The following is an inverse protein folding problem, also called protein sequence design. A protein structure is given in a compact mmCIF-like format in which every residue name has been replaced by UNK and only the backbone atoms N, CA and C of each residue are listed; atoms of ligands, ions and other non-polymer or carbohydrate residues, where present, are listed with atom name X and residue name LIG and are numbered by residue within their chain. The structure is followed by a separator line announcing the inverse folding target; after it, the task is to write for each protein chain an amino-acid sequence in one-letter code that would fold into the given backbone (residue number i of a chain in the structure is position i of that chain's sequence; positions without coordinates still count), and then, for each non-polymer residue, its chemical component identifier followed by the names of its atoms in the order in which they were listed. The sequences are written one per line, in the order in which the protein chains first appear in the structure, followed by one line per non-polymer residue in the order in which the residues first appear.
data_IF_603659837708
#
_entry.id   IF_603659837708
#
_cell.length_a   1.000
_cell.length_b   1.000
_cell.length_c   1.000
_cell.angle_alpha   90.00
_cell.angle_beta   90.00
_cell.angle_gamma   90.00
#
_symmetry.space_group_name_H-M   'P 1'
#
loop_
_entity.id
_entity.type
_entity.pdbx_description
1 polymer ?
#
# COMPACT_ATOMS: atom_id res chain seq x y z
N UNK A 1 23.92 -24.86 -7.98
CA UNK A 1 22.88 -24.32 -7.31
C UNK A 1 22.33 -23.39 -7.93
N UNK A 2 21.71 -22.67 -8.35
CA UNK A 2 20.71 -21.54 -8.61
C UNK A 2 20.57 -21.19 -7.33
N UNK A 3 21.60 -20.17 -7.15
CA UNK A 3 21.00 -19.03 -5.73
C UNK A 3 19.98 -18.07 -5.84
N UNK A 4 19.16 -18.65 -5.16
CA UNK A 4 17.26 -18.19 -4.61
C UNK A 4 17.23 -17.01 -4.26
N UNK A 5 17.98 -16.56 -3.85
CA UNK A 5 18.37 -15.16 -2.71
C UNK A 5 19.69 -14.34 -3.10
N UNK A 6 19.73 -12.88 -3.63
CA UNK A 6 21.17 -12.00 -2.89
C UNK A 6 20.08 -10.76 -2.62
N UNK A 7 20.82 -10.39 -1.36
CA UNK A 7 20.81 -9.28 -0.60
C UNK A 7 21.54 -8.60 -0.76
N UNK A 8 21.82 -7.12 -1.41
CA UNK A 8 22.36 -6.01 -1.28
C UNK A 8 22.22 -4.77 -0.65
N UNK A 9 23.82 -4.81 0.06
CA UNK A 9 23.46 -3.67 1.34
C UNK A 9 24.44 -2.44 0.66
N UNK A 10 23.30 -1.64 0.51
CA UNK A 10 23.55 -0.44 -0.20
C UNK A 10 22.82 1.25 -0.25
N UNK A 11 23.32 2.40 -0.76
CA UNK A 11 22.00 2.83 -0.92
C UNK A 11 21.35 2.34 -2.43
N UNK A 12 20.11 2.31 -2.50
CA UNK A 12 19.39 1.40 -3.70
C UNK A 12 19.80 2.27 -4.96
N UNK A 13 20.18 3.49 -5.16
CA UNK A 13 20.19 4.13 -6.36
C UNK A 13 22.14 3.61 -7.24
N UNK A 14 22.59 3.47 -6.27
CA UNK A 14 23.79 2.79 -6.46
C UNK A 14 23.84 1.53 -6.87
N UNK A 15 23.13 0.64 -6.11
CA UNK A 15 22.96 -0.84 -6.40
C UNK A 15 22.42 -1.01 -7.63
N UNK A 16 21.18 0.02 -7.94
CA UNK A 16 20.90 -0.15 -9.23
C UNK A 16 21.30 0.04 -10.28
N UNK A 17 22.21 1.20 -10.50
CA UNK A 17 23.43 1.18 -11.51
C UNK A 17 24.27 -0.06 -11.40
N UNK A 18 24.66 -0.73 -10.92
CA UNK A 18 25.25 -1.91 -11.22
C UNK A 18 25.00 -3.24 -11.60
N UNK A 19 23.35 -3.59 -11.79
CA UNK A 19 22.47 -4.28 -12.45
C UNK A 19 23.14 -4.18 -13.54
N UNK A 20 22.80 -5.21 -14.29
CA UNK A 20 22.88 -5.00 -15.64
C UNK A 20 21.30 -4.62 -16.15
N UNK A 21 21.65 -3.87 -17.43
CA UNK A 21 20.26 -3.53 -18.45
C UNK A 21 18.92 -4.86 -18.47
N UNK A 22 18.15 -4.64 -18.24
CA UNK A 22 17.43 -6.06 -19.14
C UNK A 22 17.21 -7.00 -18.07
N UNK A 23 17.85 -7.62 -16.68
CA UNK A 23 18.11 -8.01 -15.90
C UNK A 23 16.61 -8.79 -14.83
N UNK A 24 16.14 -7.44 -14.67
CA UNK A 24 14.69 -8.22 -13.64
C UNK A 24 13.75 -8.34 -14.26
N UNK A 25 12.95 -9.55 -14.07
CA UNK A 25 11.52 -9.88 -14.30
C UNK A 25 10.37 -8.71 -14.19
N UNK A 26 10.49 -8.19 -12.41
CA UNK A 26 9.41 -7.64 -12.04
C UNK A 26 10.44 -6.71 -10.86
N UNK A 27 9.73 -5.43 -10.55
CA UNK A 27 10.05 -4.94 -9.09
C UNK A 27 8.99 -4.46 -8.33
N UNK A 28 9.06 -4.99 -7.34
CA UNK A 28 7.91 -5.09 -6.48
C UNK A 28 8.95 -4.25 -4.99
N UNK A 29 8.15 -2.85 -4.73
CA UNK A 29 8.92 -2.49 -4.03
C UNK A 29 8.15 -1.05 -2.99
N UNK A 30 8.50 -1.44 -1.41
CA UNK A 30 8.06 0.02 -0.62
C UNK A 30 8.59 0.88 -0.27
N UNK A 31 8.84 1.96 -1.37
CA UNK A 31 9.95 2.78 -1.26
C UNK A 31 9.49 4.07 -0.19
N UNK A 32 10.05 5.31 0.67
CA UNK A 32 9.85 6.19 1.52
C UNK A 32 8.40 6.96 0.54
N UNK A 33 7.90 6.92 1.33
CA UNK A 33 6.16 7.63 1.28
C UNK A 33 6.19 9.30 1.39
N UNK A 34 7.16 9.46 1.22
CA UNK A 34 7.59 11.54 2.21
C UNK A 34 6.67 12.05 3.39
N UNK A 35 6.65 10.84 4.33
CA UNK A 35 5.80 11.35 5.35
C UNK A 35 6.60 12.42 6.20
N UNK A 36 8.14 12.06 6.17
CA UNK A 36 8.56 12.50 7.39
C UNK A 36 8.74 12.17 8.49
N UNK A 37 8.81 10.28 8.19
CA UNK A 37 8.58 9.24 9.42
C UNK A 37 9.64 9.82 10.53
N UNK A 38 9.27 10.16 11.44
CA UNK A 38 10.44 10.23 12.59
C UNK A 38 11.56 11.59 12.36
N UNK A 39 10.83 12.52 11.49
CA UNK A 39 11.69 13.72 11.58
C UNK A 39 13.29 12.77 10.30
N UNK A 40 13.33 11.69 10.15
CA UNK A 40 14.41 11.59 9.27
C UNK A 40 14.62 11.45 8.04
N UNK A 41 15.66 12.19 7.72
CA UNK A 41 15.73 13.14 6.39
C UNK A 41 15.45 11.62 4.81
N UNK A 42 15.56 10.46 5.20
CA UNK A 42 15.02 9.04 4.29
C UNK A 42 13.67 9.32 3.77
N UNK A 43 12.57 9.30 4.69
CA UNK A 43 11.46 9.59 4.24
C UNK A 43 10.93 11.16 3.92
N UNK A 44 11.88 12.00 3.34
CA UNK A 44 11.24 13.38 4.07
C UNK A 44 10.43 13.48 2.12
N UNK A 45 10.91 13.12 1.28
CA UNK A 45 9.98 12.76 -0.37
C UNK A 45 9.79 11.15 -0.77
N UNK A 46 9.23 11.41 -1.46
CA UNK A 46 9.16 9.86 -2.09
C UNK A 46 10.26 9.92 -3.64
N UNK A 47 10.64 9.03 -3.55
CA UNK A 47 11.94 8.47 -4.24
C UNK A 47 11.96 9.64 -5.87
N UNK A 48 13.02 9.91 -5.95
CA UNK A 48 13.25 10.35 -7.55
C UNK A 48 13.16 9.86 -8.78
N UNK A 49 12.69 10.68 -10.00
CA UNK A 49 12.58 10.33 -11.11
C UNK A 49 14.04 9.52 -11.32
N UNK A 50 15.07 9.38 -10.73
CA UNK A 50 16.33 8.56 -11.19
C UNK A 50 16.02 7.45 -10.41
N UNK A 51 16.08 7.30 -9.35
CA UNK A 51 15.62 5.78 -9.04
C UNK A 51 14.66 4.88 -9.94
N UNK A 52 13.39 5.89 -10.14
CA UNK A 52 13.16 5.28 -11.29
C UNK A 52 13.03 4.83 -12.28
N UNK A 53 14.08 5.82 -12.88
CA UNK A 53 14.91 5.48 -14.64
C UNK A 53 15.74 4.29 -14.32
N UNK A 54 16.15 3.95 -13.38
CA UNK A 54 17.20 3.01 -13.41
C UNK A 54 16.52 1.60 -12.64
N UNK A 55 15.22 1.83 -12.25
CA UNK A 55 14.22 0.50 -12.38
C UNK A 55 14.00 0.35 -13.43
N UNK A 56 13.65 1.25 -14.28
CA UNK A 56 12.95 1.21 -16.03
C UNK A 56 14.64 0.33 -16.79
N UNK A 57 15.91 1.00 -16.42
CA UNK A 57 16.53 0.18 -17.43
C UNK A 57 16.93 -1.36 -16.64
N UNK A 58 16.89 -1.28 -15.54
CA UNK A 58 17.14 -2.66 -14.71
C UNK A 58 15.98 -3.67 -15.48
N UNK A 59 14.87 -3.33 -15.29
CA UNK A 59 13.61 -4.06 -15.76
C UNK A 59 13.80 -4.69 -17.38
N UNK A 60 13.12 -6.06 -17.56
CA UNK A 60 12.28 -6.14 -19.54
C UNK A 60 11.96 -5.80 -19.82
N UNK A 61 12.30 -5.35 -21.10
CA UNK A 61 10.51 -5.12 -21.97
C UNK A 61 9.41 -5.57 -21.67
N UNK A 62 8.33 -4.96 -21.07
CA UNK A 62 7.24 -5.58 -20.51
C UNK A 62 7.11 -5.87 -18.84
N UNK A 63 8.32 -6.03 -18.58
CA UNK A 63 8.25 -5.93 -17.27
C UNK A 63 7.02 -5.31 -15.78
N UNK A 64 6.72 -5.88 -15.16
CA UNK A 64 6.03 -4.62 -14.30
C UNK A 64 6.49 -4.22 -13.06
N UNK A 65 6.16 -3.41 -12.26
CA UNK A 65 6.83 -2.56 -11.36
C UNK A 65 5.11 -2.17 -10.84
N UNK A 66 5.09 -2.62 -9.27
CA UNK A 66 4.15 -2.70 -8.25
C UNK A 66 5.09 -1.69 -7.16
N UNK A 67 4.72 -0.77 -7.04
CA UNK A 67 5.49 0.53 -5.96
C UNK A 67 4.24 0.97 -5.27
N UNK A 68 4.33 0.78 -4.04
CA UNK A 68 2.78 1.49 -2.59
C UNK A 68 3.47 2.29 -2.87
N UNK A 69 2.60 2.82 -1.66
CA UNK A 69 2.36 4.65 -1.43
C UNK A 69 1.76 4.89 -0.51
N UNK A 70 1.87 6.15 0.05
CA UNK A 70 1.35 7.09 0.90
C UNK A 70 -0.14 7.64 0.00
N UNK A 71 -1.16 7.62 0.61
CA UNK A 71 -2.39 8.13 0.39
C UNK A 71 -2.44 9.65 -0.03
N UNK A 72 -1.30 10.18 0.73
CA UNK A 72 -1.48 11.38 0.80
C UNK A 72 -0.57 12.24 -0.78
N UNK A 73 0.19 11.31 -1.17
CA UNK A 73 1.84 11.43 -1.64
C UNK A 73 1.81 10.33 -3.03
N UNK A 74 0.63 9.43 -2.45
CA UNK A 74 0.62 8.43 -4.11
C UNK A 74 0.65 9.47 -5.18
N UNK A 75 0.12 10.47 -5.44
CA UNK A 75 -0.16 11.09 -7.05
C UNK A 75 1.51 11.71 -7.60
N UNK A 76 2.36 11.94 -6.42
CA UNK A 76 3.72 12.30 -7.13
C UNK A 76 4.16 10.98 -7.03
N UNK A 77 4.59 9.69 -6.84
CA UNK A 77 5.20 8.46 -6.80
C UNK A 77 4.38 7.78 -8.47
N UNK A 78 3.23 8.02 -8.48
CA UNK A 78 2.49 8.16 -9.73
C UNK A 78 2.93 8.73 -11.39
N UNK A 79 3.35 10.15 -10.67
CA UNK A 79 4.07 11.40 -11.66
C UNK A 79 5.35 10.89 -11.94
N UNK A 80 6.52 10.56 -10.92
CA UNK A 80 7.71 10.60 -11.13
C UNK A 80 7.88 9.07 -11.77
N UNK A 81 6.93 7.63 -11.69
CA UNK A 81 7.19 6.73 -12.27
C UNK A 81 6.90 6.83 -13.89
N UNK A 82 5.99 7.16 -14.37
CA UNK A 82 5.38 8.23 -15.69
C UNK A 82 6.78 8.92 -16.01
N UNK A 83 6.58 10.08 -15.82
CA UNK A 83 8.35 10.61 -16.01
C UNK A 83 9.75 9.96 -16.45
N UNK A 84 10.03 8.72 -15.31
CA UNK A 84 10.94 7.98 -15.98
C UNK A 84 10.77 6.92 -17.24
N UNK A 85 9.67 7.23 -17.69
CA UNK A 85 9.14 6.33 -19.04
C UNK A 85 7.86 4.70 -18.76
N UNK A 86 7.82 4.75 -17.79
CA UNK A 86 6.44 3.74 -17.17
C UNK A 86 5.36 3.70 -18.13
N UNK A 87 4.90 2.97 -18.59
CA UNK A 87 3.27 3.09 -18.34
C UNK A 87 2.47 2.74 -17.69
N UNK A 88 1.39 3.67 -16.72
CA UNK A 88 0.81 3.20 -15.99
C UNK A 88 -0.15 2.82 -16.45
N UNK A 89 -0.53 1.33 -15.25
CA UNK A 89 -1.46 0.41 -15.92
C UNK A 89 -2.71 0.05 -14.97
N UNK A 90 -2.48 0.35 -14.05
CA UNK A 90 -4.02 0.44 -13.10
C UNK A 90 -3.22 0.72 -11.57
N UNK A 91 -3.82 0.76 -9.96
CA UNK A 91 -3.53 0.98 -9.22
C UNK A 91 -4.53 0.18 -7.99
N UNK A 92 -3.67 -0.86 -7.83
CA UNK A 92 -4.15 -1.95 -6.11
C UNK A 92 -4.78 -1.00 -5.05
N UNK A 93 -5.73 -1.30 -4.75
CA UNK A 93 -6.16 -0.36 -3.31
C UNK A 93 -5.68 -1.89 -2.32
N UNK A 94 -4.32 -2.04 -1.71
CA UNK A 94 -5.03 -2.37 -0.52
C UNK A 94 -5.34 -1.83 0.94
N UNK A 95 -6.56 -2.26 1.02
CA UNK A 95 -7.41 -1.82 2.24
C UNK A 95 -7.04 -3.03 3.80
N UNK A 96 -7.12 -1.90 4.86
CA UNK A 96 -6.87 -2.66 6.24
C UNK A 96 -7.03 -2.46 7.58
N UNK A 97 -7.27 -2.73 8.02
CA UNK A 97 -7.99 -2.20 9.42
C UNK A 97 -7.29 -2.46 10.76
N UNK A 98 -5.70 -2.34 10.53
CA UNK A 98 -4.75 -2.34 11.23
C UNK A 98 -4.24 -0.33 10.90
N UNK A 99 -3.97 0.10 11.59
CA UNK A 99 -3.11 1.28 11.35
C UNK A 99 -3.31 2.66 13.12
N UNK A 100 -2.17 3.35 13.27
CA UNK A 100 -1.99 4.02 14.38
C UNK A 100 -2.56 5.14 14.04
N UNK A 101 -3.56 5.84 14.12
CA UNK A 101 -3.71 7.49 13.82
C UNK A 101 -2.59 8.21 14.62
N UNK A 102 -1.96 8.86 13.64
CA UNK A 102 -0.66 9.86 14.17
C UNK A 102 -1.14 11.38 13.75
N UNK A 103 -1.92 11.59 14.91
CA UNK A 103 -3.02 12.98 14.88
C UNK A 103 -3.00 13.89 15.62
N UNK A 104 -2.99 14.89 15.47
CA UNK A 104 -2.46 15.90 17.14
C UNK A 104 -3.71 15.97 17.48
N UNK A 105 -3.50 15.93 19.26
CA UNK A 105 -4.69 16.54 19.99
C UNK A 105 -4.61 18.13 20.06
N UNK A 106 -5.73 18.49 19.26
CA UNK A 106 -6.12 20.08 19.51
C UNK A 106 -6.00 20.49 21.13
N UNK A 107 -6.63 20.11 21.77
CA UNK A 107 -7.25 20.17 23.43
C UNK A 107 -5.86 20.21 24.13
N UNK A 108 -5.35 19.50 24.04
CA UNK A 108 -3.73 19.37 24.81
C UNK A 108 -2.48 20.28 23.86
N UNK A 109 -2.87 20.30 22.69
CA UNK A 109 -1.59 21.80 21.97
C UNK A 109 -2.24 22.83 22.10
N UNK A 110 -3.46 23.41 22.46
CA UNK A 110 -3.73 24.61 23.43
C UNK A 110 -3.44 24.58 24.66
N UNK A 111 -4.13 24.03 25.47
CA UNK A 111 -3.42 24.07 27.11
C UNK A 111 -1.88 24.11 26.83
N UNK A 112 -1.21 23.70 26.29
CA UNK A 112 0.60 23.77 25.83
C UNK A 112 0.32 24.85 25.77
N UNK A 113 0.32 25.42 24.75
CA UNK A 113 0.70 26.72 23.99
C UNK A 113 -0.35 28.00 25.04
N UNK A 114 -0.53 27.80 26.16
CA UNK A 114 -1.35 28.96 26.68
C UNK A 114 -0.34 28.58 27.93
N UNK A 115 0.49 27.89 28.53
CA UNK A 115 1.29 27.23 29.33
C UNK A 115 0.21 26.75 30.60
N UNK A 116 -0.82 26.37 30.54
CA UNK A 116 -1.53 25.43 31.24
C UNK A 116 -1.44 23.59 31.67
N UNK A 117 -1.36 23.89 33.22
CA UNK A 117 -0.79 22.63 33.47
C UNK A 117 -1.64 21.71 33.14
N UNK A 118 -2.20 20.92 32.74
CA UNK A 118 -2.95 19.48 33.23
C UNK A 118 -2.75 18.33 34.41
N UNK A 119 -3.49 17.64 35.01
CA UNK A 119 -2.80 16.93 35.61
C UNK A 119 -2.56 15.65 35.46
N UNK A 120 -1.31 15.58 35.84
CA UNK A 120 -0.27 14.00 35.74
C UNK A 120 -0.80 12.90 35.78
N UNK A 121 -1.53 11.79 34.88
CA UNK A 121 -1.71 10.91 35.13
C UNK A 121 -0.15 9.91 34.89
N UNK A 122 -0.32 8.63 36.39
CA UNK A 122 0.74 8.01 36.19
C UNK A 122 0.43 6.48 35.98
N UNK A 123 1.23 5.53 35.45
CA UNK A 123 0.66 4.59 34.59
C UNK A 123 1.90 3.52 34.90
N UNK A 124 1.83 2.32 35.51
CA UNK A 124 2.79 1.63 35.74
C UNK A 124 3.19 0.99 34.63
N UNK A 125 4.30 0.41 35.02
CA UNK A 125 4.72 -0.53 33.97
C UNK A 125 4.35 -2.07 34.13
N UNK A 126 4.33 -2.84 32.98
CA UNK A 126 4.08 -3.73 33.11
C UNK A 126 4.87 -4.80 32.34
N UNK A 127 5.27 -6.19 32.38
CA UNK A 127 5.88 -6.50 31.82
C UNK A 127 5.57 -7.47 30.14
N UNK A 128 4.56 -6.47 29.72
CA UNK A 128 3.93 -6.61 28.47
C UNK A 128 4.05 -5.07 27.85
N UNK A 129 4.51 -4.20 28.53
CA UNK A 129 4.88 -2.33 28.28
C UNK A 129 6.40 -2.69 27.34
N UNK A 130 7.05 -3.49 27.90
CA UNK A 130 8.55 -3.55 27.51
C UNK A 130 8.69 -4.91 26.47
N UNK A 131 7.47 -5.19 25.70
CA UNK A 131 7.51 -6.06 24.65
C UNK A 131 7.80 -5.57 23.04
N UNK A 132 8.25 -4.51 23.20
CA UNK A 132 8.39 -3.93 21.41
C UNK A 132 8.45 -4.66 20.47
N UNK A 133 7.34 -5.69 20.12
CA UNK A 133 7.59 -6.49 18.82
C UNK A 133 7.97 -5.92 18.07
N UNK A 134 9.07 -4.91 17.14
CA UNK A 134 9.59 -4.79 16.42
C UNK A 134 10.85 -5.07 15.98
N UNK A 135 11.43 -5.37 14.71
CA UNK A 135 12.42 -5.77 13.84
C UNK A 135 13.26 -4.33 14.23
N UNK A 136 13.53 -4.18 15.06
CA UNK A 136 14.80 -3.09 15.13
C UNK A 136 15.86 -3.37 16.24
N UNK A 137 16.28 -4.08 15.80
CA UNK A 137 17.86 -4.54 16.44
C UNK A 137 19.09 -3.10 16.22
N UNK A 138 19.21 -2.85 17.19
CA UNK A 138 20.05 -0.96 17.42
C UNK A 138 19.69 -0.09 17.05
N UNK A 139 19.82 0.48 18.33
CA UNK A 139 20.03 2.16 18.68
C UNK A 139 19.38 2.95 18.49
N UNK A 140 18.22 2.91 18.78
CA UNK A 140 17.28 3.93 19.13
C UNK A 140 16.35 4.37 20.43
N UNK A 141 17.52 4.99 21.11
CA UNK A 141 16.94 5.02 22.70
C UNK A 141 16.03 6.22 22.47
N UNK A 142 14.59 5.51 23.14
CA UNK A 142 13.70 6.32 23.43
C UNK A 142 13.73 7.17 24.65
N UNK A 143 13.83 8.19 25.12
CA UNK A 143 14.28 9.03 26.43
C UNK A 143 13.26 8.76 27.20
N UNK A 144 12.21 9.25 26.91
CA UNK A 144 11.25 8.31 27.53
C UNK A 144 10.96 6.80 28.15
N UNK A 145 11.59 6.06 27.84
CA UNK A 145 11.24 4.62 28.27
C UNK A 145 12.25 4.68 29.17
N UNK A 146 13.82 5.14 29.12
CA UNK A 146 14.78 5.44 29.91
C UNK A 146 14.53 5.68 30.88
N UNK A 147 13.95 7.07 30.95
CA UNK A 147 13.06 7.33 31.92
C UNK A 147 12.24 6.84 32.77
N UNK A 148 11.42 5.95 32.12
CA UNK A 148 10.14 5.00 32.59
C UNK A 148 10.76 3.86 33.38
N UNK A 149 11.86 3.37 32.84
CA UNK A 149 12.76 2.09 33.48
C UNK A 149 13.06 2.42 34.93
N UNK A 150 13.58 3.39 34.87
CA UNK A 150 14.38 4.42 36.30
C UNK A 150 13.19 4.45 37.33
N UNK A 151 12.02 5.29 36.81
CA UNK A 151 11.10 5.42 37.60
C UNK A 151 9.67 4.38 37.74
N UNK A 152 10.07 3.58 37.54
CA UNK A 152 8.84 2.45 37.11
C UNK A 152 7.25 2.53 36.90
N UNK A 153 7.36 3.96 36.58
CA UNK A 153 5.78 4.22 35.94
C UNK A 153 5.89 4.98 34.40
N UNK A 154 5.17 5.22 33.74
CA UNK A 154 4.87 6.24 32.73
C UNK A 154 4.11 7.04 32.96
N UNK A 155 4.72 9.03 33.37
CA UNK A 155 3.97 9.76 33.57
C UNK A 155 3.65 10.85 31.76
N UNK A 156 2.00 11.03 31.92
CA UNK A 156 2.00 11.51 30.83
C UNK A 156 0.22 12.92 31.16
N UNK A 157 0.19 13.99 30.56
CA UNK A 157 -1.05 14.52 30.57
C UNK A 157 -2.48 14.14 30.83
N UNK A 158 -3.11 14.08 31.48
CA UNK A 158 -4.55 13.47 31.67
C UNK A 158 -5.39 14.34 30.49
N UNK A 159 -6.18 13.71 30.62
CA UNK A 159 -7.16 13.60 29.16
C UNK A 159 -8.25 14.80 29.78
N UNK A 160 -8.59 15.58 30.71
CA UNK A 160 -9.26 16.84 30.89
C UNK A 160 -8.67 17.99 30.86
N UNK A 161 -9.34 19.07 29.90
CA UNK A 161 -8.60 19.97 29.92
C UNK A 161 -8.72 21.08 30.69
N UNK A 162 -7.98 22.25 30.73
CA UNK A 162 -7.19 22.94 31.76
C UNK A 162 -7.68 24.57 31.19
N UNK A 163 -8.32 25.25 29.81
CA UNK A 163 -9.01 25.90 29.34
C UNK A 163 -10.08 25.82 28.82
N UNK A 164 -10.84 26.89 29.18
CA UNK A 164 -12.23 26.84 28.33
C UNK A 164 -12.02 26.71 26.77
N UNK A 165 -11.02 27.33 26.01
CA UNK A 165 -10.67 27.36 24.55
C UNK A 165 -10.03 25.10 24.41
N UNK A 166 -9.28 24.66 25.39
CA UNK A 166 -9.30 23.39 25.18
C UNK A 166 -10.58 22.45 25.55
N UNK A 167 -11.35 22.87 26.31
CA UNK A 167 -12.77 22.22 26.21
C UNK A 167 -13.86 22.13 24.61
N UNK A 168 -13.44 23.54 24.37
CA UNK A 168 -14.44 23.46 23.39
C UNK A 168 -13.55 22.29 21.99
N UNK A 169 -12.68 22.30 22.06
CA UNK A 169 -11.63 21.13 21.18
C UNK A 169 -11.09 20.01 21.72
N UNK A 170 -12.07 19.72 22.97
CA UNK A 170 -11.80 18.57 23.29
C UNK A 170 -12.10 17.03 22.29
N UNK A 171 -11.44 16.11 21.91
CA UNK A 171 -11.67 14.84 21.38
C UNK A 171 -11.61 15.30 19.44
N UNK A 172 -11.09 16.58 19.60
CA UNK A 172 -10.74 16.93 18.03
C UNK A 172 -9.15 17.04 17.69
N UNK A 173 -8.91 16.02 16.89
CA UNK A 173 -7.83 15.95 15.94
C UNK A 173 -7.76 16.40 14.55
N UNK A 174 -6.12 16.13 13.99
CA UNK A 174 -5.72 16.80 12.97
C UNK A 174 -5.56 15.71 11.72
N UNK A 175 -5.98 14.34 11.72
CA UNK A 175 -5.69 13.86 10.84
C UNK A 175 -6.91 12.15 10.60
N UNK A 176 -6.94 11.56 9.74
CA UNK A 176 -7.57 10.37 9.86
C UNK A 176 -6.46 9.34 10.00
N UNK A 177 -7.35 7.69 10.57
CA UNK A 177 -6.60 7.00 10.43
C UNK A 177 -6.14 6.19 9.46
N UNK A 178 -4.92 5.88 8.92
CA UNK A 178 -4.13 5.18 7.98
C UNK A 178 -5.21 3.92 7.83
N UNK A 179 -5.69 3.46 6.75
CA UNK A 179 -6.63 2.22 6.72
C UNK A 179 -6.34 2.32 4.84
N UNK A 180 -5.50 2.17 4.01
CA UNK A 180 -5.59 2.34 2.66
C UNK A 180 -3.96 2.14 2.45
N UNK A 181 -3.66 1.40 1.71
CA UNK A 181 -2.15 1.97 0.65
C UNK A 181 -2.09 1.68 -0.78
N UNK A 182 -2.28 2.65 -1.68
CA UNK A 182 -2.38 2.58 -3.26
C UNK A 182 -1.00 1.83 -3.66
N UNK A 183 -1.36 1.29 -4.71
CA UNK A 183 -0.05 0.49 -4.96
C UNK A 183 0.18 0.52 -6.46
N UNK A 184 1.24 1.44 -7.27
CA UNK A 184 0.88 2.15 -8.66
C UNK A 184 1.65 0.57 -9.32
N UNK A 185 0.86 0.47 -10.00
CA UNK A 185 0.86 -0.60 -11.34
C UNK A 185 1.24 -0.58 -12.83
N UNK A 186 2.51 -0.31 -12.73
CA UNK A 186 3.51 0.32 -14.13
C UNK A 186 3.90 -0.69 -14.64
N UNK A 187 4.23 -1.00 -15.85
CA UNK A 187 4.82 -1.69 -16.79
C UNK A 187 5.58 -0.76 -17.76
N UNK A 188 7.01 -1.52 -17.83
CA UNK A 188 7.68 -0.92 -19.17
C UNK A 188 7.21 -1.32 -20.52
N UNK A 189 7.03 -0.18 -21.40
CA UNK A 189 6.82 -0.40 -22.76
C UNK A 189 7.18 -1.75 -23.31
N UNK A 190 6.15 -2.42 -23.89
CA UNK A 190 6.61 -3.81 -24.80
C UNK A 190 7.38 -3.19 -26.09
N UNK A 191 8.10 -4.47 -26.49
CA UNK A 191 8.80 -4.06 -27.87
C UNK A 191 8.04 -4.89 -28.94
N UNK A 192 8.00 -4.22 -29.97
CA UNK A 192 6.81 -5.35 -30.81
C UNK A 192 5.32 -5.24 -29.99
N UNK A 193 4.82 -6.78 -30.77
CA UNK A 193 3.80 -7.11 -30.09
C UNK A 193 3.51 -8.03 -28.95
N UNK A 194 2.55 -8.00 -28.19
CA UNK A 194 2.46 -8.78 -26.87
C UNK A 194 2.76 -10.38 -26.82
N UNK A 195 2.65 -10.59 -28.12
CA UNK A 195 2.86 -11.85 -28.12
C UNK A 195 4.60 -11.88 -28.38
N UNK A 196 4.98 -11.10 -29.70
CA UNK A 196 6.71 -11.13 -29.73
C UNK A 196 7.31 -11.05 -28.38
N UNK A 197 7.26 -9.89 -27.00
CA UNK A 197 7.62 -9.80 -26.21
C UNK A 197 7.16 -10.85 -25.28
N UNK A 198 6.37 -11.15 -25.28
CA UNK A 198 6.21 -12.53 -23.88
C UNK A 198 7.11 -13.46 -24.72
N UNK A 199 7.09 -13.83 -25.57
CA UNK A 199 8.23 -15.07 -26.49
C UNK A 199 9.07 -14.51 -26.04
N UNK A 200 9.59 -13.54 -26.48
CA UNK A 200 11.29 -12.80 -26.66
C UNK A 200 11.91 -13.06 -25.31
N UNK A 201 11.12 -12.18 -24.24
CA UNK A 201 11.66 -11.40 -22.93
C UNK A 201 10.39 -12.25 -21.43
N UNK A 202 9.92 -13.25 -21.87
CA UNK A 202 9.26 -14.21 -20.82
C UNK A 202 8.11 -12.86 -20.30
N UNK A 203 8.08 -11.47 -20.60
CA UNK A 203 7.51 -11.52 -19.65
C UNK A 203 6.86 -9.90 -20.56
N UNK A 204 5.71 -9.01 -19.83
CA UNK A 204 4.41 -8.41 -20.57
C UNK A 204 3.33 -8.54 -20.03
N UNK A 205 2.51 -9.92 -19.70
CA UNK A 205 1.56 -10.30 -19.17
C UNK A 205 1.69 -10.33 -17.39
N UNK A 206 0.36 -10.97 -17.20
CA UNK A 206 0.04 -11.36 -16.02
C UNK A 206 -0.72 -12.32 -15.75
N UNK A 207 -0.66 -13.48 -14.41
CA UNK A 207 -0.94 -14.75 -15.10
C UNK A 207 -2.31 -14.76 -13.83
N UNK A 208 -3.46 -14.35 -15.04
CA UNK A 208 -4.93 -14.27 -14.36
C UNK A 208 -5.65 -15.31 -13.63
N UNK A 209 -5.13 -16.07 -14.27
CA UNK A 209 -5.55 -17.78 -14.33
C UNK A 209 -4.75 -18.50 -13.26
N UNK A 210 -3.63 -18.23 -12.56
CA UNK A 210 -3.32 -18.65 -11.22
C UNK A 210 -3.44 -17.66 -10.26
N UNK A 211 -4.24 -16.71 -10.59
CA UNK A 211 -4.44 -15.41 -9.21
C UNK A 211 -5.76 -15.07 -9.25
N UNK A 212 -6.79 -16.32 -9.55
CA UNK A 212 -8.46 -16.41 -9.59
C UNK A 212 -9.04 -16.64 -8.18
N UNK A 213 -10.28 -15.85 -7.94
CA UNK A 213 -10.70 -16.08 -6.32
C UNK A 213 -11.58 -16.76 -6.58
N UNK A 214 -11.61 -17.85 -6.19
CA UNK A 214 -12.94 -18.66 -5.91
C UNK A 214 -14.02 -18.32 -4.86
N UNK A 215 -15.06 -18.91 -5.37
CA UNK A 215 -16.35 -17.93 -5.41
C UNK A 215 -17.21 -18.05 -6.94
N UNK A 216 -18.27 -17.98 -6.98
CA UNK A 216 -19.62 -18.41 -7.97
C UNK A 216 -19.08 -17.63 -9.12
N UNK A 217 -19.90 -17.84 -9.90
CA UNK A 217 -19.55 -17.55 -11.39
C UNK A 217 -20.06 -16.07 -12.35
N UNK A 218 -18.93 -15.40 -13.15
CA UNK A 218 -18.16 -14.28 -12.84
C UNK A 218 -19.72 -13.37 -12.95
N UNK A 219 -18.66 -12.13 -12.02
CA UNK A 219 -19.57 -11.18 -11.69
C UNK A 219 -19.81 -10.10 -13.05
N UNK A 220 -21.41 -9.61 -12.71
CA UNK A 220 -21.78 -8.87 -13.66
C UNK A 220 -22.68 -9.87 -14.90
N UNK A 221 -23.86 -10.23 -15.17
CA UNK A 221 -24.53 -10.19 -16.20
C UNK A 221 -24.21 -8.84 -17.42
N UNK A 222 -23.89 -9.07 -18.24
CA UNK A 222 -23.73 -7.95 -18.90
C UNK A 222 -25.46 -7.38 -19.52
N UNK A 223 -25.35 -6.45 -19.35
CA UNK A 223 -27.39 -6.30 -19.22
C UNK A 223 -27.33 -5.43 -21.01
N UNK A 224 -28.07 -6.70 -21.35
CA UNK A 224 -28.23 -6.62 -22.43
C UNK A 224 -29.30 -5.25 -22.91
N UNK A 225 -28.02 -3.96 -23.18
CA UNK A 225 -28.98 -2.90 -23.43
C UNK A 225 -29.42 -2.98 -24.66
N UNK A 226 -31.16 -3.31 -24.76
CA UNK A 226 -31.94 -3.27 -26.06
C UNK A 226 -31.58 -1.92 -26.48
N UNK A 227 -30.75 -0.98 -27.31
CA UNK A 227 -30.95 -0.52 -28.54
C UNK A 227 -32.49 -0.41 -28.89
N UNK A 228 -33.30 1.14 -29.14
CA UNK A 228 -34.29 0.60 -29.73
C UNK A 228 -34.16 0.64 -31.66
N UNK A 229 -32.93 0.59 -31.46
CA UNK A 229 -32.98 0.16 -33.54
C UNK A 229 -32.58 -0.97 -33.29
N UNK A 230 -32.31 -2.50 -32.58
CA UNK A 230 -32.20 -3.57 -32.53
C UNK A 230 -30.78 -3.86 -32.81
N UNK A 231 -29.70 -3.05 -32.36
CA UNK A 231 -28.54 -3.32 -32.18
C UNK A 231 -27.99 -3.78 -30.72
N UNK A 232 -27.76 -4.71 -30.42
CA UNK A 232 -26.97 -5.18 -29.72
C UNK A 232 -25.47 -4.60 -29.11
N UNK A 233 -25.01 -4.13 -28.43
CA UNK A 233 -23.82 -3.74 -27.72
C UNK A 233 -23.36 -4.93 -26.98
N UNK A 234 -22.47 -5.25 -27.18
CA UNK A 234 -21.76 -6.38 -26.61
C UNK A 234 -20.83 -7.44 -27.28
N UNK A 235 -19.73 -7.39 -26.58
CA UNK A 235 -18.47 -8.14 -27.29
C UNK A 235 -18.70 -9.34 -28.16
N UNK A 236 -18.81 -9.37 -29.53
CA UNK A 236 -18.74 -10.00 -30.39
C UNK A 236 -18.05 -11.24 -30.39
N UNK A 237 -17.52 -12.01 -29.53
CA UNK A 237 -16.57 -13.10 -29.56
C UNK A 237 -17.07 -13.66 -31.25
N UNK A 238 -15.73 -13.61 -32.02
CA UNK A 238 -16.16 -14.03 -33.90
C UNK A 238 -16.75 -15.20 -33.38
N UNK A 239 -17.47 -15.67 -34.43
CA UNK A 239 -17.95 -16.99 -34.10
C UNK A 239 -19.14 -17.62 -32.92
N UNK A 240 -20.12 -16.90 -33.37
CA UNK A 240 -21.50 -17.77 -33.76
C UNK A 240 -21.91 -18.71 -32.37
N UNK A 241 -21.64 -18.36 -31.26
CA UNK A 241 -22.28 -19.15 -30.33
C UNK A 241 -22.57 -18.76 -29.24
N UNK A 242 -23.31 -18.79 -28.73
CA UNK A 242 -23.37 -18.24 -27.08
C UNK A 242 -22.47 -18.81 -26.33
N UNK A 243 -21.21 -17.81 -25.97
CA UNK A 243 -20.53 -18.70 -25.41
C UNK A 243 -20.84 -19.18 -24.29
N UNK A 244 -20.75 -20.82 -23.75
CA UNK A 244 -21.36 -20.95 -22.32
C UNK A 244 -20.16 -20.09 -21.49
N UNK A 245 -21.14 -19.54 -20.43
CA UNK A 245 -20.30 -18.94 -19.31
C UNK A 245 -19.23 -19.86 -18.94
N UNK A 246 -18.01 -19.59 -18.98
CA UNK A 246 -17.22 -20.88 -17.70
C UNK A 246 -17.61 -20.78 -16.63
N UNK A 247 -18.26 -21.38 -16.21
CA UNK A 247 -18.49 -21.51 -14.85
C UNK A 247 -17.94 -22.36 -13.94
N UNK A 248 -16.79 -22.60 -14.30
CA UNK A 248 -16.11 -23.20 -13.44
C UNK A 248 -14.90 -22.56 -12.80
N UNK A 249 -14.00 -21.78 -13.47
CA UNK A 249 -12.66 -21.09 -13.37
C UNK A 249 -12.60 -19.76 -12.04
N UNK A 250 -13.53 -20.17 -11.45
CA UNK A 250 -14.00 -18.39 -10.45
C UNK A 250 -13.52 -16.99 -11.12
N UNK A 251 -13.49 -15.93 -10.20
CA UNK A 251 -13.22 -14.27 -10.95
C UNK A 251 -12.04 -13.93 -10.87
N UNK A 252 -11.98 -13.08 -11.61
CA UNK A 252 -10.37 -12.74 -11.91
C UNK A 252 -10.42 -11.94 -10.95
N UNK A 253 -9.08 -11.31 -10.59
CA UNK A 253 -8.47 -11.02 -9.36
C UNK A 253 -8.88 -9.54 -9.73
N UNK A 254 -9.25 -8.91 -8.47
CA UNK A 254 -9.46 -7.46 -8.72
C UNK A 254 -8.19 -6.23 -8.05
N UNK A 255 -8.20 -5.42 -8.28
CA UNK A 255 -7.58 -4.22 -8.17
C UNK A 255 -8.12 -4.15 -6.83
N UNK A 256 -8.49 -4.25 -6.23
CA UNK A 256 -9.30 -3.86 -4.51
C UNK A 256 -9.01 -5.35 -4.20
N UNK A 257 -7.88 -5.14 -2.96
CA UNK A 257 -7.12 -6.03 -1.70
C UNK A 257 -7.48 -5.59 -0.75
N UNK A 258 -7.92 -6.83 0.62
CA UNK A 258 -8.01 -6.55 2.01
C UNK A 258 -7.11 -7.09 2.91
N UNK A 259 -7.15 -6.76 4.06
CA UNK A 259 -6.11 -7.95 5.20
C UNK A 259 -7.61 -9.00 5.87
N UNK A 260 -8.33 -8.76 5.94
CA UNK A 260 -9.80 -9.31 6.30
C UNK A 260 -10.29 -9.39 7.53
N UNK A 261 -9.63 -7.89 7.87
CA UNK A 261 -10.13 -7.38 9.54
C UNK A 261 -11.81 -7.09 8.80
N UNK A 262 -12.41 -6.98 10.15
CA UNK A 262 -13.68 -6.66 11.08
C UNK A 262 -13.48 -5.10 9.82
N UNK A 263 -13.20 -4.63 10.79
CA UNK A 263 -13.11 -3.06 9.68
C UNK A 263 -13.09 -2.96 8.30
N UNK A 264 -12.22 -3.85 7.49
CA UNK A 264 -12.43 -3.85 5.78
C UNK A 264 -13.64 -4.70 5.58
N UNK A 265 -13.98 -5.93 6.07
CA UNK A 265 -15.20 -6.46 5.95
C UNK A 265 -16.25 -6.36 5.72
N UNK A 266 -16.76 -5.66 7.45
CA UNK A 266 -17.89 -5.20 7.46
C UNK A 266 -19.05 -4.54 6.88
N UNK A 267 -17.86 -3.51 6.08
CA UNK A 267 -18.61 -2.08 5.16
C UNK A 267 -18.75 -3.25 3.98
N UNK A 268 -17.98 -4.36 3.62
CA UNK A 268 -18.77 -5.07 2.23
C UNK A 268 -19.23 -6.01 2.41
N UNK A 269 -19.96 -6.24 3.95
CA UNK A 269 -20.47 -7.29 4.39
C UNK A 269 -20.20 -8.63 3.21
N UNK A 270 -21.14 -9.50 2.71
CA UNK A 270 -20.93 -10.84 1.99
C UNK A 270 -20.40 -10.07 0.95
N UNK A 271 -19.88 -9.13 0.28
CA UNK A 271 -19.44 -8.63 -0.78
C UNK A 271 -17.73 -8.69 -0.55
N UNK A 272 -17.06 -9.33 0.63
CA UNK A 272 -15.33 -8.70 0.94
C UNK A 272 -15.53 -10.26 0.35
N UNK A 273 -16.10 -11.14 0.22
CA UNK A 273 -15.54 -12.51 -0.83
C UNK A 273 -14.98 -12.28 -2.29
N UNK A 274 -15.59 -10.84 -2.30
CA UNK A 274 -15.56 -10.24 -4.47
C UNK A 274 -14.23 -9.98 -4.21
N UNK A 275 -13.43 -9.67 -2.98
CA UNK A 275 -11.91 -9.41 -3.11
C UNK A 275 -10.91 -10.36 -2.66
N UNK A 276 -9.42 -10.08 -2.96
CA UNK A 276 -8.49 -11.07 -2.43
C UNK A 276 -8.08 -10.75 -1.44
N UNK A 277 -8.15 -11.42 -0.24
CA UNK A 277 -7.33 -11.27 1.11
C UNK A 277 -5.61 -11.36 1.24
N UNK A 278 -5.08 -10.81 1.74
CA UNK A 278 -3.88 -10.75 1.75
C UNK A 278 -2.99 -11.37 2.91
N UNK A 279 -3.81 -11.67 3.90
CA UNK A 279 -3.36 -12.47 4.84
C UNK A 279 -2.86 -14.04 4.48
N UNK A 280 -1.69 -14.55 4.40
CA UNK A 280 -1.69 -16.06 4.49
C UNK A 280 -2.54 -16.70 5.62
N UNK A 281 -3.27 -17.43 5.28
CA UNK A 281 -3.78 -18.74 6.14
C UNK A 281 -2.68 -18.84 7.19
N UNK A 282 -3.20 -18.33 8.32
CA UNK A 282 -2.78 -19.27 9.67
C UNK A 282 -2.56 -20.58 9.65
#
# INVERSE_FOLDING_TARGET
MTERLTLHHGDCLEVLRSLPDCSVDSVVTDPPYGLSFMGKRWDYDVPSVEVWAECFRVLKPGGHLLAFAGTRTQHRMAVRIEDAGFEIRDMIAWVYGSGFPKSLDVSKAIDKAAGAEREVIRTQMTAHSTAGKGLSNELDERPWMTKARELGYHEHAGNIPATPEAKQWQGWGTALKPALEPITVARKPLIGTVAENVLQHGTGAINVDGCRVEGMPPSVPQPLFNSPTGRTYGMKTGEGRNGEMSQAAGRWPANFIHDGSEEATDLLGASARFFYCAKASK
#
